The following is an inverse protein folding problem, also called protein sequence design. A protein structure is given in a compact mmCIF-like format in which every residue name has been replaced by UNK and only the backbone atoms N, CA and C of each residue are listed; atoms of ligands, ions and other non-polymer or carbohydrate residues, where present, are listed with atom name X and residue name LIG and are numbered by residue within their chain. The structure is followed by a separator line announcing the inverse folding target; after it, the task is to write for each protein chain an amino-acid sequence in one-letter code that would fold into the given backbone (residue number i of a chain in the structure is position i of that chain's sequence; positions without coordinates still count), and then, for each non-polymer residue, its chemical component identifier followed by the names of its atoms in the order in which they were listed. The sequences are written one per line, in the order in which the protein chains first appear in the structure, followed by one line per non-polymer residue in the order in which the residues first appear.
data_IF_908778969672
#
_entry.id   IF_908778969672
#
_cell.length_a   1.000
_cell.length_b   1.000
_cell.length_c   1.000
_cell.angle_alpha   90.00
_cell.angle_beta   90.00
_cell.angle_gamma   90.00
#
_symmetry.space_group_name_H-M   'P 1'
#
loop_
_entity.id
_entity.type
_entity.pdbx_description
1 polymer ?
#
# COMPACT_ATOMS: atom_id res chain seq x y z
N UNK A 1 -7.35 38.39 16.14
CA UNK A 1 -8.64 38.69 15.03
C UNK A 1 -9.03 37.43 15.20
N UNK A 2 -10.45 37.79 15.63
CA UNK A 2 -11.41 36.77 16.13
C UNK A 2 -13.12 36.72 15.37
N UNK A 3 -13.23 35.58 14.18
CA UNK A 3 -14.17 36.37 13.53
C UNK A 3 -15.23 34.95 13.93
N UNK A 4 -16.24 35.22 14.79
CA UNK A 4 -17.45 34.26 14.95
C UNK A 4 -18.15 33.82 13.55
N UNK A 5 -18.39 32.53 13.93
CA UNK A 5 -19.71 31.90 12.79
C UNK A 5 -20.87 31.56 13.34
N UNK A 6 -22.34 32.09 13.11
CA UNK A 6 -23.59 31.60 13.68
C UNK A 6 -24.36 31.08 12.97
N UNK A 7 -24.84 30.45 13.23
CA UNK A 7 -26.19 29.18 12.67
C UNK A 7 -26.84 29.96 11.80
N UNK A 8 -27.31 29.38 10.78
CA UNK A 8 -28.74 29.11 10.32
C UNK A 8 -29.40 27.54 9.92
N UNK A 9 -29.83 26.94 10.66
CA UNK A 9 -31.08 25.95 10.37
C UNK A 9 -32.41 26.59 9.62
N UNK A 10 -32.28 25.90 8.45
CA UNK A 10 -33.77 25.83 7.66
C UNK A 10 -34.07 24.44 7.30
N UNK A 11 -35.49 23.96 7.95
CA UNK A 11 -35.60 22.40 7.88
C UNK A 11 -36.99 22.54 6.18
N UNK A 12 -36.85 21.86 5.64
CA UNK A 12 -37.74 21.33 4.55
C UNK A 12 -37.94 20.19 4.73
N UNK A 13 -39.59 19.28 5.38
CA UNK A 13 -40.05 17.72 4.99
C UNK A 13 -40.50 18.21 3.55
N UNK A 14 -40.27 16.87 2.76
CA UNK A 14 -41.34 16.64 1.90
C UNK A 14 -41.18 15.10 1.41
N UNK A 15 -41.96 14.33 1.69
CA UNK A 15 -42.04 12.84 1.27
C UNK A 15 -42.48 12.58 0.01
N UNK A 16 -42.11 11.86 -0.26
CA UNK A 16 -41.94 10.54 -1.44
C UNK A 16 -41.59 9.58 -1.41
N UNK A 17 -42.64 8.75 -1.78
CA UNK A 17 -43.03 7.19 -1.50
C UNK A 17 -42.17 6.45 -3.06
N UNK A 18 -41.90 5.35 -2.60
CA UNK A 18 -41.76 4.20 -3.91
C UNK A 18 -40.33 4.33 -4.93
N UNK A 19 -39.48 3.05 -4.63
CA UNK A 19 -38.93 2.18 -6.01
C UNK A 19 -38.10 1.33 -5.29
N UNK A 20 -38.15 0.34 -4.53
CA UNK A 20 -37.21 -0.86 -4.32
C UNK A 20 -37.64 -2.26 -4.27
N UNK A 21 -38.35 -2.18 -5.21
CA UNK A 21 -38.34 -3.50 -5.20
C UNK A 21 -38.76 -4.16 -7.31
N UNK A 22 -37.15 -4.30 -7.89
CA UNK A 22 -37.22 -4.80 -8.43
C UNK A 22 -35.59 -5.62 -9.02
N UNK A 23 -34.98 -5.87 -8.29
CA UNK A 23 -33.68 -6.48 -8.61
C UNK A 23 -32.81 -7.63 -7.51
N UNK A 24 -34.12 -8.22 -7.00
CA UNK A 24 -34.15 -9.92 -6.56
C UNK A 24 -34.45 -10.79 -6.90
N UNK A 25 -34.75 -11.08 -8.25
CA UNK A 25 -35.73 -11.93 -8.76
C UNK A 25 -35.00 -12.45 -10.51
N UNK A 26 -33.28 -12.16 -10.37
CA UNK A 26 -33.18 -12.57 -11.40
C UNK A 26 -31.73 -13.42 -11.10
N UNK A 27 -31.38 -13.88 -9.91
CA UNK A 27 -30.18 -14.69 -9.67
C UNK A 27 -30.48 -16.49 -9.09
N UNK A 28 -31.49 -16.50 -9.37
CA UNK A 28 -32.18 -18.17 -8.39
C UNK A 28 -32.48 -18.72 -9.44
N UNK A 29 -32.40 -18.84 -10.75
CA UNK A 29 -33.19 -19.83 -11.61
C UNK A 29 -31.79 -20.37 -12.79
N UNK A 30 -30.54 -21.08 -11.92
CA UNK A 30 -29.82 -21.62 -12.55
C UNK A 30 -28.86 -22.58 -11.79
N UNK A 31 -29.31 -23.04 -10.83
CA UNK A 31 -28.60 -24.26 -10.08
C UNK A 31 -29.69 -25.12 -9.72
N UNK A 32 -30.67 -25.51 -10.60
CA UNK A 32 -31.05 -26.55 -9.90
C UNK A 32 -31.48 -27.79 -10.84
N UNK A 33 -30.47 -28.54 -11.96
CA UNK A 33 -30.79 -29.58 -12.15
C UNK A 33 -29.69 -30.58 -12.51
N UNK A 34 -28.86 -30.91 -11.70
CA UNK A 34 -27.90 -32.00 -11.72
C UNK A 34 -28.03 -32.92 -10.47
N UNK A 35 -27.87 -34.46 -9.73
CA UNK A 35 -28.01 -34.67 -8.74
C UNK A 35 -29.35 -34.53 -7.80
N UNK A 36 -29.94 -35.57 -8.25
CA UNK A 36 -30.92 -36.52 -7.63
C UNK A 36 -30.31 -38.13 -6.89
N UNK A 37 -29.88 -37.54 -5.58
CA UNK A 37 -29.32 -38.70 -5.02
C UNK A 37 -30.52 -39.65 -4.34
N UNK A 38 -31.48 -40.83 -4.42
CA UNK A 38 -31.97 -41.23 -3.62
C UNK A 38 -31.52 -42.10 -2.86
N UNK A 39 -31.63 -41.17 -1.40
CA UNK A 39 -31.12 -42.12 0.12
C UNK A 39 -32.49 -43.12 -0.11
N UNK A 40 -31.90 -44.50 0.42
CA UNK A 40 -32.86 -45.71 0.47
C UNK A 40 -32.23 -45.91 1.75
N UNK A 41 -32.83 -45.69 3.05
CA UNK A 41 -32.44 -46.54 4.30
C UNK A 41 -32.02 -47.73 4.84
N UNK A 42 -31.56 -48.06 5.53
CA UNK A 42 -30.56 -49.61 5.65
C UNK A 42 -31.43 -49.74 7.17
N UNK A 43 -31.98 -50.86 6.88
CA UNK A 43 -31.91 -52.01 7.80
C UNK A 43 -31.58 -52.93 8.14
N UNK A 44 -30.89 -53.34 9.22
CA UNK A 44 -29.54 -54.41 9.02
C UNK A 44 -30.49 -55.55 9.22
N UNK A 45 -29.29 -56.54 8.02
CA UNK A 45 -29.22 -57.99 8.72
C UNK A 45 -28.28 -59.07 7.98
N UNK A 46 -27.20 -59.76 8.27
CA UNK A 46 -26.36 -60.81 7.86
C UNK A 46 -26.50 -61.09 6.13
N UNK A 47 -24.72 -61.47 6.25
CA UNK A 47 -24.81 -62.59 4.96
C UNK A 47 -24.80 -62.50 3.76
N UNK A 48 -23.42 -63.26 3.53
CA UNK A 48 -22.96 -63.62 2.16
C UNK A 48 -22.39 -62.91 0.97
N UNK A 49 -21.69 -63.33 0.48
CA UNK A 49 -20.47 -62.78 -0.66
C UNK A 49 -21.26 -62.63 -1.62
N UNK A 50 -21.37 -61.85 -2.47
CA UNK A 50 -21.57 -61.60 -3.96
C UNK A 50 -20.55 -60.98 -4.88
N UNK A 51 -19.86 -62.26 -5.87
CA UNK A 51 -18.96 -61.59 -6.85
C UNK A 51 -19.24 -60.65 -7.91
N UNK A 52 -18.64 -59.85 -8.02
CA UNK A 52 -18.80 -59.45 -9.34
C UNK A 52 -18.07 -59.22 -10.49
N UNK A 53 -17.78 -60.31 -11.25
CA UNK A 53 -17.61 -60.48 -12.68
C UNK A 53 -17.44 -59.08 -13.64
N UNK A 54 -15.82 -58.59 -13.47
CA UNK A 54 -16.09 -57.43 -14.26
C UNK A 54 -15.46 -57.56 -16.00
N UNK A 55 -16.52 -57.75 -16.66
CA UNK A 55 -16.14 -58.20 -18.65
C UNK A 55 -14.89 -57.27 -18.70
N UNK A 56 -13.85 -57.25 -19.43
CA UNK A 56 -13.28 -56.39 -19.84
C UNK A 56 -13.29 -56.03 -21.31
N UNK A 57 -13.95 -55.12 -21.60
CA UNK A 57 -14.16 -54.58 -23.07
C UNK A 57 -12.80 -53.59 -23.21
N UNK A 58 -12.33 -54.11 -24.05
CA UNK A 58 -11.19 -53.80 -24.56
C UNK A 58 -11.65 -51.81 -25.37
N UNK A 59 -10.84 -51.01 -24.35
CA UNK A 59 -10.66 -49.01 -24.91
C UNK A 59 -9.99 -49.77 -26.11
N UNK A 60 -10.32 -48.90 -27.11
CA UNK A 60 -9.39 -47.96 -27.65
C UNK A 60 -8.55 -46.67 -27.39
N UNK A 61 -7.35 -46.90 -27.94
CA UNK A 61 -5.99 -46.31 -27.61
C UNK A 61 -6.05 -44.54 -27.79
N UNK A 62 -7.04 -44.62 -28.35
CA UNK A 62 -7.02 -42.72 -29.00
C UNK A 62 -7.51 -41.63 -28.50
N UNK A 63 -7.72 -41.72 -27.62
CA UNK A 63 -8.74 -40.33 -26.31
C UNK A 63 -7.88 -40.61 -25.36
N UNK A 64 -6.45 -40.52 -24.95
CA UNK A 64 -6.20 -40.07 -23.59
C UNK A 64 -5.15 -38.74 -23.89
N UNK A 65 -4.58 -38.41 -24.30
CA UNK A 65 -4.00 -37.54 -24.51
C UNK A 65 -4.17 -36.05 -24.58
N UNK A 66 -5.95 -35.86 -24.72
CA UNK A 66 -6.49 -34.30 -24.49
C UNK A 66 -6.95 -33.69 -23.07
N UNK A 67 -7.48 -34.77 -22.20
CA UNK A 67 -7.90 -34.30 -20.40
C UNK A 67 -6.99 -33.97 -19.79
N UNK A 68 -5.45 -33.91 -20.21
CA UNK A 68 -4.23 -34.01 -19.27
C UNK A 68 -3.75 -32.74 -18.90
N UNK A 69 -4.61 -31.66 -20.19
CA UNK A 69 -3.71 -30.25 -20.30
C UNK A 69 -4.63 -29.72 -20.04
N UNK A 70 -5.97 -29.58 -20.01
CA UNK A 70 -6.80 -28.35 -19.51
C UNK A 70 -6.92 -29.03 -17.91
N UNK A 71 -6.29 -29.57 -17.55
CA UNK A 71 -6.57 -29.61 -15.98
C UNK A 71 -4.91 -29.13 -15.11
N UNK A 72 -4.19 -29.53 -16.24
CA UNK A 72 -2.91 -28.72 -15.67
C UNK A 72 -3.20 -27.30 -15.52
N UNK A 73 -3.72 -26.79 -16.40
CA UNK A 73 -4.17 -25.16 -16.62
C UNK A 73 -4.76 -24.83 -15.90
N UNK A 74 -6.15 -25.29 -15.32
CA UNK A 74 -6.64 -25.17 -13.99
C UNK A 74 -5.88 -25.01 -12.57
N UNK A 75 -5.06 -26.06 -12.41
CA UNK A 75 -4.15 -26.20 -11.30
C UNK A 75 -3.06 -24.88 -11.07
N UNK A 76 -2.30 -24.85 -11.98
CA UNK A 76 -1.38 -23.66 -11.73
C UNK A 76 -2.03 -22.23 -12.12
N UNK A 77 -3.29 -22.20 -12.29
CA UNK A 77 -4.68 -21.09 -12.17
C UNK A 77 -4.98 -20.68 -10.61
N UNK A 78 -4.96 -21.43 -9.63
CA UNK A 78 -5.40 -21.87 -8.83
C UNK A 78 -4.40 -21.44 -7.44
N UNK A 79 -3.01 -21.24 -7.94
CA UNK A 79 -1.52 -21.06 -6.82
C UNK A 79 -1.59 -19.44 -6.84
N UNK A 80 -2.10 -18.79 -8.16
CA UNK A 80 -2.00 -17.66 -8.25
C UNK A 80 -2.34 -15.85 -6.61
N UNK A 81 -2.64 -16.92 -5.34
CA UNK A 81 -3.39 -16.22 -4.71
C UNK A 81 -2.36 -15.83 -2.99
N UNK A 82 -1.45 -16.10 -3.52
CA UNK A 82 -0.07 -16.29 -2.43
C UNK A 82 0.61 -15.07 -2.75
N UNK A 83 0.61 -13.77 -2.27
CA UNK A 83 1.20 -12.07 -2.78
C UNK A 83 1.43 -11.25 -3.19
N UNK A 84 -0.53 -11.10 -3.00
CA UNK A 84 -0.93 -9.47 -3.30
C UNK A 84 -1.58 -8.69 -2.14
N UNK A 85 -1.51 -9.38 -0.73
CA UNK A 85 -2.05 -8.60 0.20
C UNK A 85 -0.84 -7.85 1.02
N UNK A 86 -0.76 -6.71 1.34
CA UNK A 86 0.03 -5.70 2.47
C UNK A 86 -0.17 -6.80 3.76
N UNK A 87 0.91 -7.37 4.09
CA UNK A 87 0.77 -8.28 5.42
C UNK A 87 2.27 -7.94 6.48
N UNK A 88 2.57 -7.16 6.10
CA UNK A 88 3.54 -6.56 7.16
C UNK A 88 3.75 -5.18 6.35
N UNK A 89 4.69 -4.55 7.71
CA UNK A 89 5.24 -2.81 7.37
C UNK A 89 6.95 -3.34 7.89
N UNK A 90 7.46 -2.96 7.07
CA UNK A 90 8.98 -3.07 7.16
C UNK A 90 9.48 -1.68 6.81
N UNK A 91 10.84 -0.93 8.06
CA UNK A 91 11.16 -0.15 7.16
C UNK A 91 12.93 -0.47 6.82
N UNK A 92 13.72 0.13 6.08
CA UNK A 92 15.11 0.00 5.69
C UNK A 92 14.91 -1.10 4.87
N UNK A 93 16.04 -0.66 3.62
CA UNK A 93 16.17 -1.95 2.77
C UNK A 93 17.52 -2.66 3.28
N UNK A 94 18.57 -2.22 3.57
CA UNK A 94 19.76 -3.23 3.80
C UNK A 94 19.38 -4.26 5.35
N UNK A 95 19.18 -3.47 6.38
CA UNK A 95 18.77 -4.45 7.20
C UNK A 95 17.02 -3.89 8.20
N UNK A 96 16.16 -4.53 7.57
CA UNK A 96 14.21 -4.72 7.94
C UNK A 96 14.43 -4.48 9.02
N UNK A 97 13.88 -3.54 8.98
CA UNK A 97 12.82 -3.06 11.19
C UNK A 97 11.72 -3.42 10.78
N UNK A 98 11.16 -4.53 11.07
CA UNK A 98 9.59 -4.70 11.51
C UNK A 98 8.83 -3.61 12.50
N UNK A 99 7.90 -3.38 12.07
CA UNK A 99 7.09 -1.91 12.51
C UNK A 99 6.25 -2.50 12.83
N UNK A 100 5.31 -2.16 14.38
CA UNK A 100 3.64 -2.45 14.72
C UNK A 100 3.09 -2.31 13.51
N UNK A 101 2.39 -3.47 13.77
CA UNK A 101 0.66 -3.48 13.06
C UNK A 101 -0.89 -2.93 14.00
N UNK A 102 -0.49 -3.29 15.08
CA UNK A 102 -1.46 -2.57 16.09
C UNK A 102 -0.55 -2.22 17.45
N UNK A 103 -1.72 -1.12 18.11
CA UNK A 103 -1.04 -0.52 18.77
C UNK A 103 -0.65 -1.25 20.15
N UNK A 104 -1.56 -2.33 20.61
CA UNK A 104 -1.07 -3.20 21.51
C UNK A 104 0.39 -3.78 21.58
N UNK A 105 0.76 -3.80 20.57
CA UNK A 105 1.83 -4.28 19.79
C UNK A 105 3.47 -3.23 20.41
N UNK A 106 2.81 -1.50 19.09
CA UNK A 106 3.38 -0.92 19.41
C UNK A 106 3.37 -0.03 21.25
N UNK A 107 2.81 -0.32 21.64
CA UNK A 107 2.53 -0.43 23.43
C UNK A 107 3.86 -0.71 23.97
N UNK A 108 3.95 -2.89 23.53
CA UNK A 108 4.66 -3.57 24.03
C UNK A 108 6.29 -3.40 23.42
N UNK A 109 6.51 -2.54 22.40
CA UNK A 109 7.39 -2.94 21.96
C UNK A 109 8.24 -1.37 22.23
N UNK A 110 7.35 -0.02 23.22
CA UNK A 110 7.51 0.48 23.77
C UNK A 110 7.58 1.94 23.14
N UNK A 111 6.87 1.99 21.92
CA UNK A 111 6.16 3.05 21.21
C UNK A 111 4.85 3.78 22.65
N UNK A 112 5.29 4.93 22.19
CA UNK A 112 4.17 5.44 23.10
C UNK A 112 2.95 6.79 22.33
N UNK A 113 1.75 7.18 22.48
CA UNK A 113 1.37 7.72 22.05
C UNK A 113 1.55 9.65 22.11
N UNK A 114 1.71 10.38 21.37
CA UNK A 114 2.22 11.50 21.42
C UNK A 114 1.23 12.58 20.40
N UNK A 115 0.34 11.99 20.15
CA UNK A 115 -0.97 12.60 19.36
C UNK A 115 -2.13 11.96 19.51
N UNK A 116 -3.60 12.39 20.03
CA UNK A 116 -4.86 11.68 19.89
C UNK A 116 -5.68 11.68 18.40
N UNK A 117 -6.30 10.90 18.27
CA UNK A 117 -7.51 11.49 17.65
C UNK A 117 -8.69 12.65 17.66
N UNK A 118 -8.92 12.72 19.06
CA UNK A 118 -9.35 14.00 19.66
C UNK A 118 -8.61 15.09 19.72
N UNK A 119 -7.33 15.60 19.63
CA UNK A 119 -6.56 16.46 19.12
C UNK A 119 -6.69 17.20 17.80
N UNK A 120 -6.42 18.32 18.01
CA UNK A 120 -6.80 19.29 16.68
C UNK A 120 -5.60 18.96 15.68
N UNK A 121 -4.80 17.63 15.28
CA UNK A 121 -3.78 17.68 14.78
C UNK A 121 -3.56 18.12 13.09
N UNK A 122 -2.77 18.18 12.48
CA UNK A 122 -2.83 18.30 11.09
C UNK A 122 -2.87 17.53 10.15
N UNK A 123 -3.11 15.96 10.86
CA UNK A 123 -3.36 14.73 10.13
C UNK A 123 -4.55 14.13 11.07
N UNK A 124 -4.51 12.84 10.47
CA UNK A 124 -5.73 11.84 11.36
C UNK A 124 -5.19 10.65 11.75
N UNK A 125 -5.55 10.06 12.96
CA UNK A 125 -5.31 9.08 13.99
C UNK A 125 -4.48 9.24 15.07
N UNK A 126 -4.39 8.00 15.63
CA UNK A 126 -3.18 8.27 17.34
C UNK A 126 -2.04 8.09 16.82
N UNK A 127 -0.98 8.93 17.46
CA UNK A 127 -0.07 8.96 16.42
C UNK A 127 0.95 8.40 18.09
N UNK A 128 2.02 7.52 17.42
CA UNK A 128 3.02 6.88 17.85
C UNK A 128 4.19 7.16 17.70
N UNK A 129 4.87 7.15 18.40
CA UNK A 129 6.99 7.65 18.67
C UNK A 129 7.61 6.05 19.33
N UNK A 130 8.49 6.11 19.01
CA UNK A 130 9.36 5.08 19.33
C UNK A 130 10.84 5.82 20.47
N UNK A 131 10.50 6.18 22.13
CA UNK A 131 11.19 6.28 22.43
C UNK A 131 10.82 7.93 22.73
N UNK A 132 12.41 8.29 22.22
CA UNK A 132 12.59 9.74 21.70
C UNK A 132 12.90 9.93 20.73
N UNK A 133 12.57 9.10 19.63
CA UNK A 133 12.90 9.12 18.14
C UNK A 133 11.63 9.60 17.32
N UNK A 134 11.36 11.01 17.03
CA UNK A 134 10.35 11.29 16.10
C UNK A 134 10.37 11.12 14.61
N UNK A 135 11.43 10.83 13.84
CA UNK A 135 11.34 10.93 12.94
C UNK A 135 10.41 9.97 12.07
N UNK A 136 10.16 9.17 12.59
CA UNK A 136 8.84 8.10 12.03
C UNK A 136 8.27 7.56 13.24
N UNK A 137 6.79 8.33 12.71
CA UNK A 137 6.22 7.56 13.66
C UNK A 137 4.68 6.65 13.40
N UNK A 138 3.78 5.96 13.76
CA UNK A 138 2.52 5.03 13.62
C UNK A 138 1.79 6.40 13.60
N UNK A 139 0.65 5.67 12.50
CA UNK A 139 -0.99 6.22 12.37
C UNK A 139 -1.88 5.13 12.94
N UNK A 140 -2.56 4.66 14.22
CA UNK A 140 -3.21 3.74 14.40
C UNK A 140 -5.09 4.69 14.15
N UNK A 141 -5.49 3.72 13.64
CA UNK A 141 -7.27 4.40 13.51
C UNK A 141 -7.79 4.29 15.36
N UNK A 142 -8.96 4.25 15.10
CA UNK A 142 -9.88 3.86 16.88
C UNK A 142 -10.01 2.68 17.48
N UNK A 143 -9.41 1.46 16.66
CA UNK A 143 -9.74 0.28 16.93
C UNK A 143 -8.56 -0.09 17.35
N UNK A 144 -7.44 0.37 17.31
CA UNK A 144 -5.63 -0.05 17.01
C UNK A 144 -5.53 -0.29 15.93
N UNK A 145 -6.05 -0.68 14.91
CA UNK A 145 -5.23 -1.26 13.60
C UNK A 145 -4.28 0.06 13.17
N UNK A 146 -3.15 -0.37 12.32
CA UNK A 146 -2.55 0.55 11.58
C UNK A 146 -3.13 1.10 10.67
N UNK A 147 -3.29 2.32 10.79
CA UNK A 147 -3.87 3.36 9.38
C UNK A 147 -3.19 4.33 8.79
N UNK A 148 -1.66 4.26 9.32
CA UNK A 148 -0.31 5.18 8.49
C UNK A 148 0.78 4.73 8.84
N UNK A 149 1.70 5.78 8.05
CA UNK A 149 3.05 6.03 8.54
C UNK A 149 3.57 7.23 8.05
N UNK A 150 4.05 8.38 9.47
CA UNK A 150 4.76 9.61 9.06
C UNK A 150 5.87 9.99 8.92
N UNK A 151 6.73 10.17 8.23
CA UNK A 151 8.12 10.73 8.24
C UNK A 151 7.93 12.08 9.00
N UNK A 152 9.26 12.54 10.01
CA UNK A 152 8.84 13.56 10.55
C UNK A 152 10.27 14.35 10.44
N UNK A 153 10.25 15.78 9.78
CA UNK A 153 11.78 16.29 9.74
C UNK A 153 11.78 17.80 10.45
N UNK A 154 12.58 17.49 11.30
CA UNK A 154 12.54 19.07 12.19
C UNK A 154 13.53 19.98 10.96
N UNK A 155 14.17 21.38 12.12
CA UNK A 155 14.99 22.38 11.60
C UNK A 155 16.23 21.67 12.05
N UNK A 156 16.34 20.92 12.95
CA UNK A 156 17.57 20.57 13.62
C UNK A 156 18.59 19.62 12.39
N UNK A 157 17.51 18.77 11.60
CA UNK A 157 17.62 18.00 10.64
C UNK A 157 18.30 18.64 9.41
N UNK A 158 19.68 19.74 9.58
CA UNK A 158 19.85 20.36 8.24
C UNK A 158 19.04 20.94 6.99
N UNK A 159 17.83 20.48 7.63
CA UNK A 159 16.68 20.64 6.12
C UNK A 159 17.22 22.01 5.19
N UNK A 160 17.45 21.66 3.84
CA UNK A 160 17.67 22.56 2.83
C UNK A 160 16.55 23.55 2.82
N UNK A 161 15.84 24.57 3.69
CA UNK A 161 14.77 25.92 3.61
C UNK A 161 15.23 26.27 2.01
N UNK A 162 13.91 26.74 1.06
CA UNK A 162 14.14 27.82 0.77
C UNK A 162 13.33 28.99 0.88
N UNK A 163 13.79 30.47 0.95
CA UNK A 163 12.99 31.61 1.17
C UNK A 163 12.62 32.14 0.19
N UNK A 164 12.14 31.23 -1.06
CA UNK A 164 11.52 31.95 -1.90
C UNK A 164 10.64 30.97 -2.62
N UNK A 165 10.81 29.59 -2.28
CA UNK A 165 9.77 29.35 -3.10
C UNK A 165 9.26 28.00 -2.37
N UNK A 166 7.45 27.95 -2.16
CA UNK A 166 6.81 27.51 -1.19
C UNK A 166 7.74 25.33 -1.51
N UNK A 167 7.10 24.90 -0.39
CA UNK A 167 7.67 23.57 -0.06
C UNK A 167 6.46 22.53 -1.30
N UNK A 168 7.04 21.58 -1.51
CA UNK A 168 6.02 20.76 -2.64
C UNK A 168 4.78 20.39 -1.21
N UNK A 169 3.79 19.78 -1.49
CA UNK A 169 2.71 19.96 -0.81
C UNK A 169 2.43 19.06 0.20
N UNK A 170 3.22 18.02 0.11
CA UNK A 170 3.26 16.84 0.88
C UNK A 170 3.65 17.10 2.58
N UNK A 171 4.81 18.33 2.41
CA UNK A 171 5.46 19.07 3.75
C UNK A 171 4.33 19.65 4.51
N UNK A 172 3.55 18.61 4.96
CA UNK A 172 3.32 19.39 6.12
C UNK A 172 3.33 19.83 7.48
N UNK A 173 3.21 21.76 8.05
CA UNK A 173 3.55 21.88 9.01
C UNK A 173 2.77 21.25 10.09
N UNK A 174 3.23 20.54 11.22
CA UNK A 174 2.92 20.65 12.31
C UNK A 174 2.82 22.14 13.33
N UNK A 175 2.43 21.96 14.72
CA UNK A 175 2.09 22.78 15.31
C UNK A 175 3.86 23.88 16.14
N UNK A 176 4.59 22.93 16.16
CA UNK A 176 6.24 22.90 16.25
C UNK A 176 6.77 23.56 15.00
N UNK A 177 6.20 23.42 13.91
CA UNK A 177 6.79 24.26 13.01
C UNK A 177 7.56 22.85 11.98
N UNK A 178 7.83 21.42 12.67
CA UNK A 178 8.06 20.44 12.15
C UNK A 178 7.48 19.85 10.62
N UNK A 179 8.29 20.07 9.57
CA UNK A 179 7.64 19.09 8.50
C UNK A 179 7.12 17.58 8.71
N UNK A 180 6.13 17.05 8.27
CA UNK A 180 5.07 16.14 8.72
C UNK A 180 5.10 15.55 6.81
N UNK A 181 5.72 14.50 7.06
CA UNK A 181 5.34 13.05 5.93
C UNK A 181 4.29 12.39 5.31
N UNK A 182 3.24 12.28 5.61
CA UNK A 182 1.79 11.26 6.32
C UNK A 182 1.42 10.15 4.93
N UNK A 183 1.79 9.07 5.13
CA UNK A 183 1.19 7.78 4.30
C UNK A 183 -0.26 7.52 5.40
N UNK A 184 -1.41 7.14 4.10
CA UNK A 184 -2.51 6.47 4.99
C UNK A 184 -2.54 5.31 4.37
N UNK A 185 -3.02 3.88 5.22
CA UNK A 185 -3.34 2.73 4.47
C UNK A 185 -4.79 2.66 3.74
N UNK A 186 -5.77 3.29 3.78
CA UNK A 186 -6.67 3.74 3.43
C UNK A 186 -6.94 4.72 2.68
N UNK A 187 -7.96 4.50 1.80
CA UNK A 187 -8.77 5.32 0.63
C UNK A 187 -9.61 6.93 1.93
N UNK A 188 -10.10 6.13 2.61
CA UNK A 188 -10.98 7.30 3.63
C UNK A 188 -9.98 8.28 4.83
N UNK A 189 -9.23 8.98 5.17
CA UNK A 189 -8.03 9.02 5.89
C UNK A 189 -9.12 9.50 6.84
N UNK A 190 -10.25 10.55 6.55
CA UNK A 190 -11.12 11.04 7.57
C UNK A 190 -11.89 10.52 8.32
N UNK A 191 -12.30 8.87 8.14
CA UNK A 191 -12.52 7.90 9.03
C UNK A 191 -11.71 6.92 9.90
N UNK A 192 -10.59 7.35 10.08
CA UNK A 192 -9.39 6.71 10.95
C UNK A 192 -10.07 6.58 12.03
N UNK A 193 -10.68 8.12 12.54
CA UNK A 193 -10.88 8.47 14.35
C UNK A 193 -12.34 8.48 14.22
N UNK A 194 -13.04 6.98 13.79
CA UNK A 194 -14.73 7.30 13.47
C UNK A 194 -14.65 5.82 14.33
N UNK A 195 -15.04 5.78 15.72
CA UNK A 195 -15.40 4.64 16.60
C UNK A 195 -16.38 3.38 15.71
N UNK A 196 -16.12 3.70 14.28
CA UNK A 196 -17.45 2.54 13.27
C UNK A 196 -15.89 1.44 12.54
N UNK A 197 -16.20 -0.24 12.72
CA UNK A 197 -15.66 -0.67 12.33
C UNK A 197 -15.46 -0.56 11.15
N UNK A 198 -14.40 -0.07 10.49
CA UNK A 198 -13.29 -0.22 9.10
C UNK A 198 -13.48 -1.78 8.53
N UNK A 199 -15.03 -2.19 7.40
CA UNK A 199 -14.32 -2.67 6.87
C UNK A 199 -13.04 -3.13 5.88
N UNK A 200 -12.37 -4.55 6.27
CA UNK A 200 -11.27 -4.90 6.11
C UNK A 200 -10.89 -4.48 4.46
N UNK A 201 -10.22 -3.44 4.46
CA UNK A 201 -10.38 -2.34 3.01
C UNK A 201 -9.28 -3.48 2.03
N UNK A 202 -9.55 -3.20 0.97
CA UNK A 202 -8.00 -3.38 -0.21
C UNK A 202 -7.03 -2.38 0.30
N UNK A 203 -5.94 -2.97 0.16
CA UNK A 203 -4.79 -2.74 -0.03
C UNK A 203 -5.09 -0.93 -0.74
N UNK A 204 -4.34 0.19 -0.18
CA UNK A 204 -4.54 1.43 -0.57
C UNK A 204 -3.00 2.35 0.00
N UNK A 205 -2.94 3.01 -0.80
CA UNK A 205 -2.08 4.51 -0.08
C UNK A 205 -2.72 5.71 -0.89
N UNK A 206 -2.45 6.81 0.22
CA UNK A 206 -2.68 7.97 0.16
C UNK A 206 -2.00 8.65 0.95
N UNK A 207 -1.43 9.44 0.26
CA UNK A 207 -0.46 10.66 0.55
C UNK A 207 -1.08 12.17 1.14
N UNK A 208 -0.77 12.56 2.47
CA UNK A 208 -1.37 13.82 2.54
C UNK A 208 -0.57 15.06 1.86
N UNK A 209 -1.61 15.97 1.18
CA UNK A 209 -0.78 16.92 0.65
C UNK A 209 -1.68 18.36 0.92
N UNK A 210 -1.95 18.37 2.38
CA UNK A 210 -2.53 19.62 2.32
C UNK A 210 -2.75 19.36 4.88
N UNK A 211 -1.98 20.34 5.20
CA UNK A 211 -3.14 20.33 6.56
C UNK A 211 -4.44 20.18 6.54
N UNK A 212 -5.07 18.85 7.38
CA UNK A 212 -6.54 18.92 7.68
C UNK A 212 -7.53 20.06 8.34
N UNK A 213 -6.69 20.85 9.18
CA UNK A 213 -7.21 21.84 9.95
C UNK A 213 -7.51 23.52 8.76
N UNK A 214 -7.37 23.15 7.86
CA UNK A 214 -7.22 24.56 7.18
C UNK A 214 -8.62 24.43 6.55
N UNK A 215 -8.99 25.84 6.30
CA UNK A 215 -10.37 25.88 5.59
C UNK A 215 -10.87 25.12 4.41
N UNK A 216 -10.82 24.16 4.20
CA UNK A 216 -11.06 23.75 2.66
C UNK A 216 -11.68 21.84 2.81
N UNK A 217 -11.86 21.63 1.36
CA UNK A 217 -11.41 19.66 1.32
C UNK A 217 -10.29 19.63 1.78
N UNK A 218 -9.38 18.46 2.73
CA UNK A 218 -8.37 18.33 2.93
C UNK A 218 -7.77 17.65 1.35
N UNK A 219 -6.89 17.59 1.20
CA UNK A 219 -6.12 17.31 -0.40
C UNK A 219 -5.27 16.20 -0.03
N UNK A 220 -5.22 15.15 -0.62
CA UNK A 220 -5.16 13.47 -0.91
C UNK A 220 -4.19 13.64 -1.96
N UNK A 221 -3.43 12.24 -2.25
CA UNK A 221 -2.89 12.01 -3.41
C UNK A 221 -3.10 10.27 -3.41
N UNK A 222 -4.04 9.98 -4.02
CA UNK A 222 -4.35 8.32 -4.29
C UNK A 222 -3.09 7.66 -5.35
N UNK A 223 -2.19 6.55 -4.49
CA UNK A 223 -1.70 6.13 -5.36
C UNK A 223 -1.95 4.70 -6.17
N UNK A 224 -2.05 4.59 -7.28
CA UNK A 224 -2.30 3.59 -7.89
C UNK A 224 -2.27 2.54 -7.57
N UNK A 225 -2.79 1.44 -7.67
CA UNK A 225 -1.94 -0.21 -7.22
C UNK A 225 -1.42 -0.40 -8.53
N UNK A 226 -1.78 -0.27 -9.56
CA UNK A 226 -1.12 -1.01 -11.02
C UNK A 226 -0.57 0.33 -10.97
N UNK A 227 0.31 0.36 -12.09
CA UNK A 227 1.57 0.67 -12.05
C UNK A 227 1.04 1.65 -13.64
N UNK A 228 0.51 0.61 -14.62
CA UNK A 228 -0.39 1.21 -15.69
C UNK A 228 -1.45 2.49 -15.55
N UNK A 229 -1.60 2.48 -14.33
CA UNK A 229 -2.38 3.79 -14.11
C UNK A 229 -1.61 5.00 -13.66
N UNK A 230 -0.39 5.54 -13.35
CA UNK A 230 0.11 6.14 -12.90
C UNK A 230 0.29 7.32 -13.84
N UNK A 231 -0.43 8.71 -13.66
CA UNK A 231 -0.04 9.37 -14.10
C UNK A 231 1.80 10.25 -14.62
N UNK A 232 2.06 10.45 -15.90
CA UNK A 232 2.49 11.12 -16.71
C UNK A 232 3.98 11.85 -15.45
N UNK A 233 3.40 12.39 -14.78
CA UNK A 233 4.57 13.24 -13.20
C UNK A 233 5.85 11.93 -12.54
N UNK A 234 4.91 10.78 -12.52
CA UNK A 234 5.64 9.64 -12.18
C UNK A 234 6.78 8.77 -13.07
N UNK A 235 8.18 9.53 -12.82
CA UNK A 235 9.59 9.45 -13.50
C UNK A 235 9.65 8.31 -13.10
N UNK A 236 9.75 7.17 -14.20
CA UNK A 236 10.59 5.64 -13.63
C UNK A 236 11.90 5.72 -13.71
N UNK A 237 12.14 5.55 -12.57
CA UNK A 237 13.46 5.05 -12.69
C UNK A 237 14.04 3.30 -12.74
N UNK A 238 15.02 3.27 -11.81
CA UNK A 238 15.96 1.77 -12.15
C UNK A 238 14.99 0.83 -11.58
N UNK A 239 15.41 -0.74 -11.82
CA UNK A 239 14.77 -1.26 -10.75
C UNK A 239 15.82 -2.03 -10.09
N UNK A 240 15.81 -2.13 -8.43
CA UNK A 240 16.98 -2.57 -7.52
C UNK A 240 16.10 -3.99 -7.04
N UNK A 241 17.00 -5.13 -6.96
CA UNK A 241 16.80 -6.25 -6.41
C UNK A 241 15.82 -5.66 -4.78
N UNK A 242 14.65 -6.21 -4.49
CA UNK A 242 14.44 -6.01 -3.04
C UNK A 242 14.01 -4.91 -3.14
N UNK A 243 13.99 -3.67 -3.97
CA UNK A 243 13.15 -2.78 -3.99
C UNK A 243 12.35 -2.11 -4.72
N UNK A 244 12.36 -3.06 -5.83
CA UNK A 244 11.37 -2.75 -7.01
C UNK A 244 11.87 -1.56 -8.13
N UNK A 245 11.16 -1.41 -8.64
CA UNK A 245 11.55 -0.09 -9.80
C UNK A 245 10.62 1.00 -9.09
N UNK A 246 11.80 2.07 -8.62
CA UNK A 246 11.38 3.27 -8.27
C UNK A 246 10.82 4.16 -8.95
N UNK A 247 10.04 4.66 -8.51
CA UNK A 247 9.08 6.15 -9.69
C UNK A 247 9.50 7.04 -8.40
N UNK A 248 9.85 8.28 -9.35
CA UNK A 248 10.21 9.43 -8.48
C UNK A 248 9.42 10.69 -9.14
N UNK A 249 8.81 11.78 -8.47
CA UNK A 249 7.28 12.69 -8.59
C UNK A 249 8.07 13.54 -9.60
N UNK A 250 7.78 13.55 -10.46
CA UNK A 250 7.93 15.50 -10.51
C UNK A 250 9.16 16.14 -11.03
N UNK A 251 10.54 14.86 -11.27
CA UNK A 251 11.70 15.00 -11.79
C UNK A 251 12.27 15.70 -12.96
N UNK A 252 13.24 16.53 -13.19
CA UNK A 252 14.27 16.57 -14.33
C UNK A 252 15.37 16.87 -13.74
N UNK A 253 16.39 16.91 -15.23
CA UNK A 253 17.63 17.34 -14.47
C UNK A 253 18.06 18.48 -13.87
N UNK A 254 17.12 19.38 -14.26
CA UNK A 254 18.19 21.29 -13.91
C UNK A 254 16.44 21.16 -12.81
N UNK A 255 16.01 20.38 -11.99
CA UNK A 255 14.79 20.54 -11.10
C UNK A 255 15.88 21.59 -9.99
N UNK A 256 14.95 22.14 -9.44
CA UNK A 256 15.63 22.97 -8.11
C UNK A 256 15.45 21.69 -6.70
N UNK A 257 15.75 21.66 -5.80
CA UNK A 257 16.04 20.54 -4.72
C UNK A 257 14.84 21.27 -3.67
N UNK A 258 14.62 22.38 -3.75
CA UNK A 258 13.54 22.87 -2.73
C UNK A 258 12.27 22.44 -3.15
N UNK A 259 12.28 21.87 -4.48
CA UNK A 259 11.22 21.24 -4.94
C UNK A 259 10.76 19.71 -5.15
N UNK A 260 11.80 18.97 -4.73
CA UNK A 260 12.01 17.52 -4.99
C UNK A 260 10.97 17.25 -3.88
N UNK A 261 9.88 16.50 -4.45
CA UNK A 261 8.76 15.93 -3.75
C UNK A 261 9.26 14.65 -3.09
N UNK A 262 8.78 14.48 -1.52
CA UNK A 262 9.82 13.34 -0.70
C UNK A 262 9.09 12.25 -0.94
N UNK A 263 8.69 11.52 -1.77
CA UNK A 263 7.77 10.66 -2.13
C UNK A 263 8.49 9.51 -3.21
N UNK A 264 8.53 8.35 -2.98
CA UNK A 264 9.32 7.81 -3.90
C UNK A 264 8.05 6.12 -4.22
N UNK A 265 7.87 5.82 -5.42
CA UNK A 265 6.72 4.30 -5.25
C UNK A 265 7.70 3.08 -5.76
N UNK A 266 7.50 2.22 -5.37
CA UNK A 266 8.33 0.70 -5.68
C UNK A 266 7.39 -0.57 -6.06
N UNK A 267 7.20 -0.50 -7.49
CA UNK A 267 6.24 -1.32 -8.43
C UNK A 267 7.54 -2.94 -8.30
N UNK A 268 6.65 -4.09 -8.34
CA UNK A 268 7.38 -4.94 -8.74
C UNK A 268 7.72 -5.38 -9.88
N UNK A 269 8.61 -5.42 -10.96
CA UNK A 269 8.57 -5.23 -11.90
C UNK A 269 8.00 -6.51 -13.30
N UNK A 270 7.84 -7.41 -12.33
CA UNK A 270 7.01 -8.50 -13.06
C UNK A 270 5.64 -8.40 -12.94
N UNK A 271 4.58 -8.20 -11.71
CA UNK A 271 3.34 -8.05 -11.75
C UNK A 271 2.61 -6.61 -11.96
N UNK A 272 4.03 -5.53 -11.67
CA UNK A 272 3.41 -4.42 -11.96
C UNK A 272 2.65 -3.59 -11.32
N UNK A 273 2.78 -4.23 -10.13
CA UNK A 273 1.84 -4.08 -8.68
C UNK A 273 2.84 -2.67 -7.86
N UNK A 274 2.12 -2.07 -7.12
CA UNK A 274 2.97 -1.09 -5.97
C UNK A 274 2.90 -2.38 -4.52
N UNK A 275 4.23 -2.20 -4.39
CA UNK A 275 4.49 -3.02 -3.20
C UNK A 275 4.79 -2.31 -1.89
N UNK A 276 5.26 -1.36 -2.17
CA UNK A 276 6.13 -0.66 -1.62
C UNK A 276 6.31 0.91 -1.57
N UNK A 277 6.35 1.64 -0.68
CA UNK A 277 6.85 3.23 -1.45
C UNK A 277 8.16 3.54 -0.42
N UNK A 278 8.64 5.28 -0.01
CA UNK A 278 9.68 5.14 0.66
C UNK A 278 9.23 6.87 0.72
N UNK A 279 10.11 7.11 1.87
CA UNK A 279 10.50 8.87 1.49
C UNK A 279 11.91 9.49 1.50
N UNK A 280 12.16 10.29 0.83
CA UNK A 280 13.48 11.31 0.08
C UNK A 280 13.51 12.34 0.89
N UNK A 281 13.96 12.69 1.68
CA UNK A 281 13.90 13.89 2.36
C UNK A 281 15.74 14.88 1.97
N UNK A 282 15.86 15.88 1.71
CA UNK A 282 17.23 16.22 1.81
C UNK A 282 17.35 17.38 2.83
N UNK A 283 17.94 16.12 3.87
CA UNK A 283 17.83 16.87 5.14
C UNK A 283 18.67 15.56 5.72
N UNK A 284 19.13 15.06 6.67
CA UNK A 284 20.07 14.66 7.81
C UNK A 284 19.79 14.26 9.27
N UNK A 285 18.65 12.79 8.90
CA UNK A 285 17.74 12.24 9.83
C UNK A 285 18.70 11.35 10.35
N UNK A 286 19.03 11.45 11.82
CA UNK A 286 20.35 10.34 12.36
C UNK A 286 19.41 9.45 13.04
N UNK A 287 18.18 9.08 12.59
CA UNK A 287 17.25 7.94 13.09
C UNK A 287 17.89 6.41 13.03
N UNK A 288 18.09 5.57 13.10
CA UNK A 288 18.43 4.22 12.77
C UNK A 288 17.09 3.96 11.67
N UNK A 289 16.28 4.01 11.63
CA UNK A 289 15.31 3.65 10.73
C UNK A 289 15.34 4.58 9.80
N UNK A 290 15.93 5.63 9.40
CA UNK A 290 16.15 6.61 8.45
C UNK A 290 17.73 5.88 7.78
N UNK A 291 18.03 6.02 6.09
CA UNK A 291 18.88 5.27 5.53
C UNK A 291 19.90 6.39 4.85
N UNK A 292 21.11 6.68 4.60
CA UNK A 292 22.21 7.57 4.07
C UNK A 292 22.68 7.07 2.67
N UNK A 293 21.99 6.76 2.03
CA UNK A 293 22.44 6.75 0.68
C UNK A 293 23.97 7.14 -0.04
N UNK A 294 24.98 6.56 0.09
CA UNK A 294 26.04 7.28 -0.56
C UNK A 294 25.67 7.94 -1.68
N UNK A 295 25.67 9.16 -2.70
CA UNK A 295 25.44 10.09 -3.23
C UNK A 295 25.61 9.76 -4.59
N UNK A 296 26.74 8.70 -4.94
CA UNK A 296 27.49 7.79 -5.96
C UNK A 296 25.95 6.69 -6.18
N UNK A 297 26.05 6.57 -5.12
CA UNK A 297 24.74 5.57 -5.55
C UNK A 297 23.39 5.42 -6.01
N UNK A 298 23.01 7.25 -6.06
CA UNK A 298 21.63 7.33 -6.41
C UNK A 298 21.50 7.04 -8.24
N UNK A 299 22.71 6.77 -8.98
CA UNK A 299 22.78 6.27 -10.16
C UNK A 299 21.90 4.81 -10.40
N UNK A 300 22.24 3.77 -9.21
CA UNK A 300 21.33 2.49 -8.98
C UNK A 300 19.58 2.91 -9.14
N UNK A 301 19.30 3.95 -8.62
CA UNK A 301 17.73 4.06 -8.08
C UNK A 301 17.37 5.52 -9.26
N UNK A 302 18.17 5.86 -10.13
CA UNK A 302 17.87 6.80 -11.45
C UNK A 302 18.27 6.26 -12.64
N UNK A 303 17.18 6.82 -13.42
CA UNK A 303 17.24 6.55 -15.07
C UNK A 303 18.05 7.91 -15.48
N UNK A 304 19.08 7.74 -15.99
CA UNK A 304 19.55 9.59 -16.92
C UNK A 304 18.48 10.16 -17.49
N UNK A 305 18.50 11.29 -17.51
CA UNK A 305 19.16 12.55 -16.32
C UNK A 305 18.70 12.24 -14.83
N UNK A 306 19.67 12.52 -13.92
CA UNK A 306 19.70 12.32 -12.72
C UNK A 306 19.58 13.74 -12.12
N UNK A 307 19.05 14.45 -11.36
CA UNK A 307 18.86 15.67 -10.94
C UNK A 307 19.99 16.01 -10.69
N UNK A 308 20.41 16.94 -11.22
CA UNK A 308 22.24 17.78 -10.85
C UNK A 308 22.10 18.12 -9.66
N UNK A 309 21.32 18.65 -8.69
CA UNK A 309 21.23 19.32 -7.66
C UNK A 309 20.66 18.42 -6.76
N UNK A 310 20.69 16.80 -6.66
CA UNK A 310 20.78 16.18 -5.49
C UNK A 310 22.27 15.19 -5.98
N UNK A 311 22.81 15.59 -6.70
CA UNK A 311 24.26 15.10 -6.63
C UNK A 311 25.25 15.98 -6.60
N UNK A 312 25.06 16.94 -6.33
CA UNK A 312 25.75 18.26 -5.53
C UNK A 312 25.37 18.16 -3.94
N UNK A 313 24.47 17.38 -2.91
CA UNK A 313 24.08 17.35 -1.81
C UNK A 313 25.55 16.48 -1.20
N UNK A 314 25.40 16.38 0.02
CA UNK A 314 26.24 15.96 1.13
C UNK A 314 26.00 15.00 1.90
N UNK A 315 24.23 14.47 2.30
CA UNK A 315 23.37 13.69 2.85
C UNK A 315 22.34 13.87 2.19
N UNK A 316 21.77 12.68 2.05
CA UNK A 316 20.18 12.50 1.54
C UNK A 316 19.46 11.48 2.25
N UNK A 317 18.38 11.92 3.24
CA UNK A 317 17.96 10.69 4.71
C UNK A 317 17.04 9.85 3.77
N UNK A 318 16.93 9.00 3.33
CA UNK A 318 15.76 7.91 2.71
C UNK A 318 15.08 6.86 3.74
N UNK A 319 13.85 6.59 3.50
CA UNK A 319 13.34 5.36 4.52
C UNK A 319 12.39 4.75 3.64
N UNK A 320 12.93 3.38 3.53
CA UNK A 320 12.15 2.15 2.38
C UNK A 320 11.10 2.18 3.57
N UNK A 321 9.95 1.97 2.92
CA UNK A 321 8.45 1.54 3.60
C UNK A 321 8.08 0.04 2.77
N UNK A 322 7.96 -0.59 3.09
CA UNK A 322 7.96 -2.44 2.73
C UNK A 322 6.73 -2.50 3.58
N UNK A 323 5.54 -3.10 2.23
CA UNK A 323 4.25 -3.20 2.66
C UNK A 323 3.69 -4.71 2.63
N UNK A 324 4.76 -5.71 1.51
CA UNK A 324 5.05 -7.17 1.59
C UNK A 324 6.66 -7.36 1.43
N UNK A 325 6.89 -8.94 1.37
CA UNK A 325 8.07 -9.28 1.78
C UNK A 325 8.95 -8.57 0.62
N UNK A 326 10.18 -8.33 0.86
CA UNK A 326 10.99 -7.42 0.07
C UNK A 326 11.45 -8.62 -1.23
N UNK A 327 11.58 -9.70 -0.85
CA UNK A 327 12.11 -10.59 -1.87
C UNK A 327 10.85 -10.80 -2.94
N UNK A 328 10.13 -10.38 -2.66
CA UNK A 328 8.94 -10.10 -4.16
C UNK A 328 9.03 -9.35 -4.51
N UNK A 329 10.12 -8.15 -4.37
CA UNK A 329 10.33 -7.28 -5.69
C UNK A 329 11.10 -7.20 -6.09
N UNK A 330 10.81 -8.37 -7.82
CA UNK A 330 11.86 -8.74 -8.29
C UNK A 330 11.96 -8.16 -9.45
N UNK A 331 13.20 -7.95 -10.02
CA UNK A 331 14.04 -7.28 -11.02
C UNK A 331 14.93 -8.56 -12.30
N UNK A 332 13.89 -8.60 -13.38
CA UNK A 332 14.46 -9.06 -14.28
C UNK A 332 15.53 -8.55 -15.16
N UNK A 333 17.00 -9.42 -14.63
CA UNK A 333 17.64 -8.63 -15.40
C UNK A 333 17.94 -8.48 -17.08
N UNK A 334 17.95 -7.66 -17.49
CA UNK A 334 18.22 -6.95 -18.49
C UNK A 334 18.55 -7.85 -19.85
N UNK A 335 19.61 -8.53 -19.18
CA UNK A 335 20.44 -9.44 -20.14
C UNK A 335 19.96 -10.80 -20.15
N UNK A 336 19.17 -11.53 -19.05
CA UNK A 336 18.69 -12.94 -19.13
C UNK A 336 17.69 -13.07 -20.50
N UNK A 337 17.45 -12.43 -21.42
CA UNK A 337 16.38 -12.71 -22.27
C UNK A 337 17.32 -12.66 -23.86
N UNK A 338 18.66 -12.38 -23.95
CA UNK A 338 19.32 -12.90 -25.33
C UNK A 338 20.38 -14.06 -24.51
N UNK A 339 20.11 -14.91 -24.56
CA UNK A 339 20.55 -16.33 -25.24
C UNK A 339 20.31 -16.35 -26.32
N UNK A 340 21.62 -15.83 -26.84
CA UNK A 340 22.34 -16.53 -28.10
C UNK A 340 21.74 -17.56 -28.51
N UNK A 341 20.85 -18.11 -29.67
CA UNK A 341 21.32 -19.04 -30.00
C UNK A 341 22.07 -19.24 -31.06
N UNK A 342 23.39 -19.87 -30.50
CA UNK A 342 24.26 -19.89 -31.32
C UNK A 342 24.36 -21.72 -32.71
#
# INVERSE_FOLDING_TARGET
MTKHCVSRVIRKKTVIRSKFTFLRQALNYTFYHLFAVKHIPLRTSTGTKAEVRIKKGAMSKTKIFLVGIVVYAEIVASCGGKGNKWDRLLVNFKKQTPLPRTEDQALKEGWRNDASCESKNPFYGNRYVKGNDISTRLLFDSAGNLAGIQGTITESDDLILSPTRPRPSAFVKDDHGHYLLTAYFTKKPKDICKKKPRSKNEDSLVIQTSDIRLCGKPQFMEIPLEEKKLDSRWVEGRCVSKMGVHYWYDISENMHCDQSYPVFLLYDQVTRRLKSFGWAALANLTSPLWEHPPIPSLSHFFKPPIPKCLMSREVISTQHVYLTDPTQLTCSNPAAGKRAII
#
